data_IF_170980905189
#
_entry.id   IF_170980905189
#
_cell.length_a   1.000
_cell.length_b   1.000
_cell.length_c   1.000
_cell.angle_alpha   90.00
_cell.angle_beta   90.00
_cell.angle_gamma   90.00
#
_symmetry.space_group_name_H-M   'P 1'
#
loop_
_entity.id
_entity.type
_entity.pdbx_description
1 polymer ?
#
# COMPACT_ATOMS: atom_id res chain seq x y z
N UNK A 1 0.05 -22.13 -16.49
CA UNK A 1 0.27 -22.38 -15.38
C UNK A 1 -0.66 -22.94 -14.48
N UNK A 2 0.04 -23.63 -13.69
CA UNK A 2 -1.32 -24.58 -12.68
C UNK A 2 -1.97 -23.32 -11.54
N UNK A 3 -3.06 -23.87 -11.54
CA UNK A 3 -4.06 -23.07 -10.41
C UNK A 3 -4.31 -24.24 -9.09
N UNK A 4 -3.14 -24.51 -8.22
CA UNK A 4 -3.26 -26.00 -7.41
C UNK A 4 -4.26 -25.66 -6.43
N UNK A 5 -4.38 -24.13 -5.65
CA UNK A 5 -5.30 -23.94 -4.97
C UNK A 5 -7.17 -23.75 -5.56
N UNK A 6 -6.97 -22.62 -6.58
CA UNK A 6 -8.35 -22.96 -7.40
C UNK A 6 -8.89 -24.29 -7.51
N UNK A 7 -8.10 -25.14 -8.07
CA UNK A 7 -8.53 -26.29 -9.15
C UNK A 7 -9.02 -27.34 -7.65
N UNK A 8 -8.33 -27.52 -6.74
CA UNK A 8 -8.45 -28.15 -5.41
C UNK A 8 -10.01 -27.76 -4.78
N UNK A 9 -10.28 -26.09 -4.71
CA UNK A 9 -11.34 -25.59 -4.28
C UNK A 9 -12.57 -26.05 -5.29
N UNK A 10 -11.93 -25.81 -6.35
CA UNK A 10 -13.71 -26.44 -7.82
C UNK A 10 -14.00 -27.54 -7.64
N UNK A 11 -12.84 -28.69 -7.16
CA UNK A 11 -12.95 -30.49 -7.58
C UNK A 11 -13.88 -30.32 -5.72
N UNK A 12 -13.36 -30.15 -4.74
CA UNK A 12 -13.94 -30.22 -3.85
C UNK A 12 -15.30 -29.37 -3.51
N UNK A 13 -15.62 -28.60 -4.28
CA UNK A 13 -17.04 -28.22 -4.63
C UNK A 13 -17.75 -29.05 -5.33
N UNK A 14 -17.20 -29.53 -6.59
CA UNK A 14 -17.73 -30.41 -6.75
C UNK A 14 -17.89 -31.65 -6.59
N UNK A 15 -17.30 -32.41 -5.60
CA UNK A 15 -17.05 -33.75 -4.92
C UNK A 15 -18.28 -34.37 -4.55
N UNK A 16 -19.38 -33.84 -3.95
CA UNK A 16 -20.47 -33.85 -3.36
C UNK A 16 -20.41 -34.41 -2.19
N UNK A 17 -19.28 -33.89 -1.16
CA UNK A 17 -18.90 -34.27 0.08
C UNK A 17 -20.20 -33.47 1.14
N UNK A 18 -20.35 -34.80 2.39
CA UNK A 18 -21.12 -33.51 3.12
C UNK A 18 -19.96 -33.05 4.18
N UNK A 19 -19.99 -31.52 3.94
CA UNK A 19 -19.46 -30.60 4.75
C UNK A 19 -19.89 -30.32 6.25
N UNK A 20 -19.01 -31.26 6.96
CA UNK A 20 -19.24 -31.73 9.00
C UNK A 20 -18.03 -30.80 9.02
N UNK A 21 -17.36 -29.77 8.13
CA UNK A 21 -16.74 -28.58 8.78
C UNK A 21 -17.28 -27.72 8.56
N UNK A 22 -16.15 -26.20 9.06
CA UNK A 22 -16.21 -25.23 9.02
C UNK A 22 -16.24 -24.71 7.34
N UNK A 23 -17.05 -23.22 6.80
CA UNK A 23 -17.57 -22.76 7.12
C UNK A 23 -19.14 -23.07 7.55
N UNK A 24 -20.05 -22.52 8.80
CA UNK A 24 -20.84 -22.64 8.70
C UNK A 24 -21.90 -22.64 7.67
N UNK A 25 -22.04 -21.82 7.04
CA UNK A 25 -23.01 -22.15 5.51
C UNK A 25 -22.77 -23.64 4.49
N UNK A 26 -22.24 -24.40 4.79
CA UNK A 26 -22.05 -25.42 4.38
C UNK A 26 -22.38 -25.65 2.65
N UNK A 27 -21.35 -25.03 2.39
CA UNK A 27 -21.58 -24.52 0.51
C UNK A 27 -22.58 -24.55 0.54
N UNK A 28 -24.48 -23.80 1.18
CA UNK A 28 -25.23 -23.18 0.68
C UNK A 28 -25.11 -21.79 0.22
N UNK A 29 -25.85 -21.54 -1.09
CA UNK A 29 -25.91 -20.01 -1.45
C UNK A 29 -26.42 -19.02 -0.87
N UNK A 30 -25.86 -18.36 -0.14
CA UNK A 30 -26.60 -16.83 0.16
C UNK A 30 -26.03 -15.67 -0.40
N UNK A 31 -24.84 -15.53 -1.31
CA UNK A 31 -24.10 -14.72 -2.08
C UNK A 31 -23.60 -15.46 -3.26
N UNK A 32 -23.79 -16.54 -3.28
CA UNK A 32 -23.31 -17.23 -4.27
C UNK A 32 -21.87 -18.19 -4.93
N UNK A 33 -20.91 -17.87 -3.65
CA UNK A 33 -19.37 -17.66 -3.43
C UNK A 33 -19.46 -19.17 -2.72
N UNK A 34 -20.02 -19.25 -1.59
CA UNK A 34 -20.22 -20.41 -0.86
C UNK A 34 -19.53 -21.70 -1.17
N UNK A 35 -19.77 -22.04 -1.80
CA UNK A 35 -19.54 -23.47 -2.20
C UNK A 35 -18.38 -23.91 -2.56
N UNK A 36 -17.40 -22.20 -2.83
CA UNK A 36 -15.99 -22.57 -3.22
C UNK A 36 -15.20 -21.76 -1.88
N UNK A 37 -16.00 -21.31 -0.65
CA UNK A 37 -15.80 -21.07 0.36
C UNK A 37 -15.36 -22.01 1.44
N UNK A 38 -14.10 -22.49 1.92
CA UNK A 38 -13.68 -23.73 2.53
C UNK A 38 -12.77 -23.46 3.84
N UNK A 39 -12.35 -24.20 4.41
CA UNK A 39 -11.09 -24.29 5.45
C UNK A 39 -9.96 -24.72 5.21
N UNK A 40 -8.93 -25.13 6.35
CA UNK A 40 -8.02 -25.95 6.04
C UNK A 40 -8.84 -27.51 5.87
N UNK A 41 -9.46 -28.26 5.38
CA UNK A 41 -9.70 -29.39 5.29
C UNK A 41 -8.34 -30.14 4.85
N UNK A 42 -8.80 -31.69 4.62
CA UNK A 42 -7.56 -32.33 3.97
C UNK A 42 -7.06 -32.12 2.83
N UNK A 43 -5.85 -31.63 2.31
CA UNK A 43 -5.35 -31.29 1.40
C UNK A 43 -5.68 -29.88 0.33
N UNK A 44 -6.37 -29.19 1.48
CA UNK A 44 -6.03 -27.61 1.46
C UNK A 44 -4.89 -27.08 1.41
N UNK A 45 -3.50 -27.37 2.06
CA UNK A 45 -2.80 -26.88 2.97
C UNK A 45 -3.33 -26.23 4.44
N UNK A 46 -2.33 -25.38 4.74
CA UNK A 46 -2.50 -24.11 5.91
C UNK A 46 -1.56 -23.19 5.48
N UNK A 47 -2.04 -21.95 5.85
CA UNK A 47 -1.38 -20.55 5.15
C UNK A 47 0.03 -20.42 5.99
N UNK A 48 -0.12 -20.49 6.99
CA UNK A 48 1.21 -20.10 7.64
C UNK A 48 2.30 -21.50 7.74
N UNK A 49 1.92 -22.88 7.42
CA UNK A 49 2.59 -24.06 7.82
C UNK A 49 2.28 -24.77 6.38
N UNK A 50 2.37 -23.71 5.50
CA UNK A 50 2.50 -24.40 3.92
C UNK A 50 3.43 -25.14 3.24
N UNK A 51 3.04 -25.88 3.03
CA UNK A 51 3.69 -27.62 2.20
C UNK A 51 3.28 -28.24 1.10
N UNK A 52 1.79 -28.02 0.70
CA UNK A 52 1.11 -28.78 -0.57
C UNK A 52 0.46 -27.40 -1.64
N UNK A 53 -0.19 -27.12 -1.49
CA UNK A 53 -1.05 -26.76 -2.53
C UNK A 53 -0.58 -24.79 -2.38
N UNK A 54 -0.71 -24.29 -1.50
CA UNK A 54 -0.30 -22.92 -1.06
C UNK A 54 1.02 -22.29 -1.48
N UNK A 55 1.47 -23.65 -0.53
CA UNK A 55 3.35 -23.44 -1.08
C UNK A 55 3.57 -23.60 -2.65
N UNK A 56 3.07 -24.22 -3.38
CA UNK A 56 3.16 -23.91 -4.91
C UNK A 56 2.82 -22.86 -5.35
N UNK A 57 1.91 -22.68 -5.22
CA UNK A 57 1.23 -21.33 -5.59
C UNK A 57 2.20 -19.91 -5.24
N UNK A 58 2.50 -19.94 -3.95
CA UNK A 58 3.00 -18.66 -3.41
C UNK A 58 4.45 -18.85 -4.33
N UNK A 59 5.12 -20.20 -4.85
CA UNK A 59 6.62 -20.44 -5.58
C UNK A 59 6.03 -20.08 -6.79
N UNK A 60 5.01 -20.15 -7.65
CA UNK A 60 4.40 -19.44 -8.93
C UNK A 60 4.68 -18.21 -8.96
N UNK A 61 3.98 -17.61 -8.00
CA UNK A 61 4.24 -16.27 -7.62
C UNK A 61 5.46 -15.62 -7.43
N UNK A 62 6.46 -16.04 -6.57
CA UNK A 62 8.08 -15.93 -6.63
C UNK A 62 8.86 -15.85 -7.84
N UNK A 63 7.94 -17.11 -8.57
CA UNK A 63 8.88 -16.84 -10.23
C UNK A 63 8.17 -15.63 -10.81
N UNK A 64 7.41 -15.03 -10.91
CA UNK A 64 6.50 -14.48 -11.83
C UNK A 64 7.23 -12.77 -11.15
N UNK A 65 6.98 -12.30 -10.08
CA UNK A 65 7.98 -11.16 -9.42
C UNK A 65 9.36 -11.66 -8.93
N UNK A 66 10.45 -13.10 -9.40
CA UNK A 66 11.58 -12.84 -9.54
C UNK A 66 11.93 -12.80 -8.41
N UNK A 67 11.44 -12.92 -7.17
CA UNK A 67 11.48 -12.96 -5.65
C UNK A 67 12.26 -14.38 -5.16
N UNK A 68 13.29 -13.60 -4.06
CA UNK A 68 13.70 -14.94 -3.48
C UNK A 68 12.90 -15.82 -2.47
N UNK A 69 11.79 -14.73 -2.18
CA UNK A 69 10.34 -15.67 -1.24
C UNK A 69 9.08 -14.96 -1.27
N UNK A 70 8.34 -15.17 -2.00
CA UNK A 70 6.80 -14.89 -1.92
C UNK A 70 6.01 -15.70 -1.13
N UNK A 71 5.09 -14.95 -0.16
CA UNK A 71 4.47 -15.24 0.94
C UNK A 71 3.01 -14.43 0.64
N UNK A 72 1.74 -15.50 0.44
CA UNK A 72 0.19 -14.91 0.54
C UNK A 72 -0.21 -13.83 1.56
N UNK A 73 -0.73 -13.12 1.93
CA UNK A 73 -2.07 -12.36 2.78
C UNK A 73 -3.40 -12.57 2.11
N UNK A 74 -4.29 -12.47 3.12
CA UNK A 74 -6.03 -12.41 2.48
C UNK A 74 -6.15 -10.69 3.60
N UNK A 75 -5.40 -10.50 4.27
CA UNK A 75 -5.71 -9.67 5.11
C UNK A 75 -5.18 -8.01 4.54
N UNK A 76 -4.47 -7.75 3.23
CA UNK A 76 -4.50 -6.45 2.46
C UNK A 76 -2.37 -6.36 3.32
N UNK A 77 -2.20 -5.53 2.39
CA UNK A 77 -0.99 -5.02 2.52
C UNK A 77 -0.35 -4.69 4.08
N UNK A 78 -1.34 -4.80 5.08
CA UNK A 78 -1.50 -3.97 6.36
C UNK A 78 -0.49 -4.90 7.17
N UNK A 79 -1.27 -6.30 6.44
CA UNK A 79 -0.79 -7.57 7.16
C UNK A 79 1.38 -7.57 6.70
N UNK A 80 1.64 -7.68 5.46
CA UNK A 80 3.19 -7.50 4.91
C UNK A 80 3.25 -6.01 5.43
N UNK A 81 3.22 -5.16 5.53
CA UNK A 81 3.72 -4.52 6.28
C UNK A 81 4.61 -4.07 7.77
N UNK A 82 3.46 -4.63 8.59
CA UNK A 82 3.94 -5.27 9.99
C UNK A 82 5.12 -6.38 10.38
N UNK A 83 4.60 -7.48 9.15
CA UNK A 83 5.45 -8.69 8.67
C UNK A 83 7.24 -8.23 8.55
N UNK A 84 6.87 -7.02 7.11
CA UNK A 84 8.07 -6.35 6.70
C UNK A 84 9.24 -6.04 7.94
N UNK A 85 8.63 -5.45 8.82
CA UNK A 85 8.68 -4.60 9.96
C UNK A 85 9.59 -5.19 11.31
N UNK A 86 8.59 -6.44 11.46
CA UNK A 86 9.47 -7.44 12.12
C UNK A 86 10.41 -8.69 11.83
N UNK A 87 10.29 -8.77 10.54
CA UNK A 87 11.39 -9.30 9.87
C UNK A 87 12.74 -8.56 9.91
N UNK A 88 12.35 -7.11 9.76
CA UNK A 88 13.96 -6.39 9.52
C UNK A 88 14.44 -6.36 11.08
N UNK A 89 13.44 -6.06 12.19
CA UNK A 89 13.97 -5.75 13.80
C UNK A 89 14.46 -7.25 14.23
N UNK A 90 14.02 -8.47 13.62
CA UNK A 90 14.27 -9.63 13.91
C UNK A 90 15.83 -10.49 13.61
N UNK A 91 16.03 -10.68 12.06
CA UNK A 91 16.52 -11.11 11.12
C UNK A 91 17.33 -9.98 10.47
N UNK A 92 17.81 -8.53 11.00
CA UNK A 92 18.30 -7.53 10.29
C UNK A 92 19.58 -7.66 11.47
N UNK A 93 20.11 -6.05 11.55
CA UNK A 93 21.40 -5.91 12.30
C UNK A 93 21.02 -5.81 13.94
N UNK A 94 20.17 -6.13 14.19
CA UNK A 94 19.52 -5.83 15.97
C UNK A 94 19.44 -4.45 16.53
N UNK A 95 19.56 -3.50 15.61
CA UNK A 95 18.85 -2.22 15.69
C UNK A 95 17.29 -2.01 16.05
N UNK A 96 17.07 -1.17 16.52
CA UNK A 96 15.47 -1.05 16.82
C UNK A 96 15.13 0.28 16.56
N UNK A 97 15.97 0.87 15.42
CA UNK A 97 15.47 2.14 14.99
C UNK A 97 15.13 1.82 13.72
N UNK A 98 14.22 2.23 12.97
CA UNK A 98 13.49 1.99 11.71
C UNK A 98 13.83 3.59 11.27
N UNK A 99 14.16 4.28 9.92
CA UNK A 99 13.96 5.52 9.46
C UNK A 99 13.04 5.40 7.96
N UNK A 100 11.98 6.61 8.55
CA UNK A 100 10.48 6.39 7.00
C UNK A 100 10.46 7.37 6.36
N UNK A 101 9.60 7.44 5.54
CA UNK A 101 9.35 8.71 4.82
C UNK A 101 8.14 8.86 5.50
N UNK A 102 7.59 10.30 5.58
CA UNK A 102 6.39 10.60 6.60
C UNK A 102 5.41 10.10 5.93
N UNK A 103 5.38 9.99 4.92
CA UNK A 103 3.46 9.72 4.33
C UNK A 103 3.49 8.19 4.30
N UNK A 104 3.86 7.44 5.74
CA UNK A 104 3.69 6.16 5.68
C UNK A 104 2.01 5.82 6.56
N UNK A 105 1.96 4.78 5.58
CA UNK A 105 0.09 4.51 5.77
C UNK A 105 -0.05 3.65 7.89
N UNK A 106 -1.27 4.12 8.05
CA UNK A 106 -1.31 3.79 9.36
C UNK A 106 -0.58 2.50 10.11
N UNK A 107 -0.63 1.64 9.01
CA UNK A 107 -0.34 0.36 9.54
C UNK A 107 1.06 0.35 10.13
N UNK A 108 1.91 1.28 9.67
CA UNK A 108 3.56 1.06 10.09
C UNK A 108 3.50 1.91 11.66
N UNK A 109 2.78 2.77 12.05
CA UNK A 109 2.16 3.71 12.79
C UNK A 109 1.94 2.24 14.06
N UNK A 110 0.74 1.71 13.81
CA UNK A 110 0.65 0.00 14.73
C UNK A 110 1.34 -0.74 14.72
N UNK A 111 2.35 -0.87 13.37
CA UNK A 111 3.77 -1.75 13.95
C UNK A 111 4.95 -1.74 15.28
N UNK A 112 4.53 0.35 14.84
CA UNK A 112 5.59 0.66 15.57
C UNK A 112 5.79 0.70 17.18
N UNK A 113 4.42 0.94 17.58
CA UNK A 113 3.43 0.18 18.87
C UNK A 113 3.58 -1.34 19.54
N UNK A 114 2.87 -2.43 18.36
CA UNK A 114 3.09 -3.40 18.58
C UNK A 114 4.57 -4.13 18.75
N UNK A 115 5.39 -3.71 17.87
CA UNK A 115 6.89 -3.99 17.85
C UNK A 115 7.88 -3.66 19.11
N UNK A 116 7.66 -2.22 19.35
CA UNK A 116 8.03 -0.94 20.09
C UNK A 116 9.58 -1.02 19.23
N UNK A 117 8.93 -0.32 18.27
CA UNK A 117 10.61 0.45 17.78
C UNK A 117 10.76 2.04 17.52
N UNK A 118 12.03 2.92 17.32
CA UNK A 118 12.18 4.07 17.08
C UNK A 118 11.75 4.65 15.92
N UNK A 119 11.28 5.81 15.76
CA UNK A 119 11.33 6.03 14.15
C UNK A 119 12.28 7.65 13.90
N UNK A 120 12.80 7.26 13.07
CA UNK A 120 13.43 8.84 12.07
C UNK A 120 12.94 9.06 11.26
N UNK A 121 12.18 10.10 11.49
CA UNK A 121 11.30 10.51 10.27
C UNK A 121 12.26 11.36 8.74
N UNK A 122 11.96 10.78 7.58
CA UNK A 122 12.15 11.51 6.62
C UNK A 122 11.77 12.36 6.30
N UNK A 123 11.78 13.56 6.11
CA UNK A 123 10.79 14.61 5.92
C UNK A 123 11.17 15.05 4.37
N UNK A 124 10.15 15.34 3.62
CA UNK A 124 10.51 16.26 2.37
C UNK A 124 11.02 17.65 2.44
N UNK A 125 11.75 18.02 1.39
CA UNK A 125 12.13 19.60 1.49
C UNK A 125 10.39 20.53 0.98
N UNK A 126 9.85 19.84 0.63
CA UNK A 126 8.81 20.72 0.19
C UNK A 126 7.61 19.68 0.12
N UNK A 127 6.41 19.81 0.84
CA UNK A 127 5.14 19.57 0.72
C UNK A 127 4.20 19.72 0.11
N UNK A 128 3.44 19.37 -0.70
CA UNK A 128 2.21 20.04 -1.91
C UNK A 128 1.06 19.12 -1.42
N UNK A 129 1.37 17.85 -1.13
CA UNK A 129 0.56 17.15 -0.11
C UNK A 129 0.76 16.04 0.63
N UNK A 130 -0.10 15.57 1.69
CA UNK A 130 -0.47 14.36 2.77
C UNK A 130 0.44 13.08 1.89
N UNK A 131 -0.25 12.86 0.94
CA UNK A 131 -0.13 11.69 0.20
C UNK A 131 1.27 11.27 -0.32
N UNK A 132 2.37 12.00 -0.59
CA UNK A 132 3.42 12.40 -1.44
C UNK A 132 4.84 12.78 -0.22
N UNK A 133 5.75 12.06 0.03
CA UNK A 133 6.81 12.26 0.85
C UNK A 133 7.88 12.01 -0.11
N UNK A 134 8.25 12.50 -1.30
CA UNK A 134 9.55 12.76 -2.23
C UNK A 134 10.53 12.78 -1.03
N UNK A 135 11.71 11.95 -1.33
CA UNK A 135 12.69 11.20 -0.49
C UNK A 135 13.96 11.49 -1.53
N UNK A 136 14.92 12.66 -1.71
CA UNK A 136 15.83 12.59 -2.37
C UNK A 136 17.23 11.79 -1.78
N UNK A 137 18.28 11.14 -2.72
CA UNK A 137 19.21 10.09 -2.20
C UNK A 137 20.01 10.65 -0.81
N UNK A 138 20.48 12.40 -1.53
CA UNK A 138 21.37 12.98 -0.77
C UNK A 138 20.47 13.49 0.66
N UNK A 139 19.24 13.10 1.16
CA UNK A 139 18.57 13.23 2.06
C UNK A 139 18.83 12.21 3.04
N UNK A 140 18.93 11.40 2.30
CA UNK A 140 19.01 9.61 3.07
C UNK A 140 19.74 9.63 3.40
N UNK A 141 21.17 9.67 2.73
CA UNK A 141 22.71 9.81 2.94
C UNK A 141 22.89 10.45 4.25
N UNK A 142 22.63 11.95 4.14
CA UNK A 142 22.82 12.39 5.45
C UNK A 142 22.28 12.15 6.77
N UNK A 143 20.87 11.20 5.86
CA UNK A 143 20.22 10.91 7.39
C UNK A 143 20.57 9.81 8.13
N UNK A 144 21.04 8.94 7.55
CA UNK A 144 22.35 7.72 7.88
C UNK A 144 23.33 8.07 8.29
N UNK A 145 23.95 8.70 7.98
CA UNK A 145 25.16 9.62 8.49
C UNK A 145 25.28 10.23 9.87
N UNK A 146 24.19 10.56 10.11
CA UNK A 146 24.19 11.79 11.66
C UNK A 146 23.29 10.12 12.34
N UNK A 147 23.05 9.15 12.09
CA UNK A 147 22.77 8.01 13.23
C UNK A 147 24.03 7.77 13.34
N UNK A 148 23.66 6.88 15.11
CA UNK A 148 24.62 6.52 16.21
C UNK A 148 25.00 5.49 15.29
N UNK A 149 24.05 4.51 15.30
CA UNK A 149 24.42 2.89 14.42
C UNK A 149 23.33 3.20 13.21
N UNK A 150 23.61 1.98 12.22
CA UNK A 150 23.13 1.48 11.13
C UNK A 150 20.99 1.29 11.73
N UNK A 151 20.19 2.12 11.37
CA UNK A 151 18.76 1.74 11.80
C UNK A 151 18.43 0.23 10.85
N UNK A 152 17.59 -0.69 11.60
CA UNK A 152 16.83 -2.01 11.08
C UNK A 152 17.05 -1.83 9.79
N UNK A 153 15.70 -0.73 9.13
CA UNK A 153 15.69 -0.68 8.07
C UNK A 153 15.60 1.00 7.68
N UNK A 154 15.49 1.53 6.60
CA UNK A 154 14.40 2.33 5.30
C UNK A 154 13.38 2.04 5.52
N UNK A 155 12.41 2.58 5.40
CA UNK A 155 10.79 2.47 5.18
C UNK A 155 10.74 3.51 4.36
N UNK A 156 10.11 3.09 3.07
CA UNK A 156 8.98 3.84 2.08
C UNK A 156 8.08 3.47 0.93
N UNK A 157 7.01 4.70 0.91
CA UNK A 157 5.90 4.03 0.27
C UNK A 157 6.39 4.51 -1.15
N UNK A 158 6.29 3.67 -2.31
CA UNK A 158 6.38 3.88 -3.58
C UNK A 158 5.80 2.97 -4.54
N UNK A 159 4.72 3.02 -5.31
CA UNK A 159 4.08 4.34 -5.19
C UNK A 159 3.90 5.13 -4.44
N UNK A 160 3.69 6.36 -4.36
CA UNK A 160 2.71 6.97 -3.37
C UNK A 160 0.94 7.25 -3.60
N UNK A 161 0.12 7.69 -2.76
CA UNK A 161 -0.95 7.91 -3.59
C UNK A 161 -1.46 8.59 -4.63
N UNK A 162 -0.73 9.94 -4.85
CA UNK A 162 -0.90 10.45 -5.96
C UNK A 162 -0.52 9.62 -7.13
N UNK A 163 0.50 8.68 -6.89
CA UNK A 163 1.16 7.89 -8.42
C UNK A 163 3.20 8.39 -8.37
N UNK A 164 3.60 9.14 -7.25
CA UNK A 164 4.96 9.61 -7.19
C UNK A 164 5.67 8.38 -6.82
N UNK A 165 6.59 8.30 -7.61
CA UNK A 165 7.55 6.95 -7.41
C UNK A 165 8.83 7.42 -6.90
N UNK A 166 9.26 6.57 -5.80
CA UNK A 166 10.91 7.53 -5.99
C UNK A 166 12.01 6.75 -6.22
N UNK A 167 13.13 6.93 -6.43
CA UNK A 167 14.31 6.56 -7.10
C UNK A 167 14.87 5.67 -6.33
N UNK A 168 14.15 4.08 -6.37
CA UNK A 168 14.41 2.68 -5.41
C UNK A 168 16.04 2.26 -5.57
N UNK A 169 16.33 2.54 -6.45
CA UNK A 169 17.68 1.99 -7.12
C UNK A 169 18.65 2.37 -6.31
N UNK A 170 19.01 4.34 -6.23
CA UNK A 170 19.48 4.96 -5.93
C UNK A 170 19.60 4.89 -4.33
N UNK A 171 18.01 4.98 -3.83
CA UNK A 171 17.88 5.08 -2.36
C UNK A 171 18.38 3.64 -2.11
N UNK A 172 18.66 2.36 -2.54
CA UNK A 172 18.88 1.16 -2.45
C UNK A 172 20.65 0.73 -2.04
N UNK A 173 21.18 1.29 -3.19
CA UNK A 173 22.64 1.51 -3.26
C UNK A 173 22.89 2.21 -1.92
N UNK A 174 22.58 3.35 -1.27
CA UNK A 174 22.53 4.19 0.04
C UNK A 174 22.76 3.39 1.18
N UNK A 175 21.05 2.37 1.32
CA UNK A 175 21.21 1.42 2.21
C UNK A 175 22.20 0.26 2.11
N UNK A 176 22.61 -0.05 0.91
CA UNK A 176 23.68 -0.86 1.55
C UNK A 176 24.70 -0.88 1.96
N UNK A 177 25.68 0.58 1.46
CA UNK A 177 26.63 1.33 1.92
C UNK A 177 26.37 1.29 3.45
N UNK A 178 25.43 1.35 3.97
CA UNK A 178 25.37 2.01 5.36
C UNK A 178 24.87 0.93 6.01
N UNK A 179 24.93 -0.58 5.53
CA UNK A 179 23.84 -1.91 6.08
C UNK A 179 22.76 -1.83 6.76
N UNK A 180 21.80 -1.26 6.42
CA UNK A 180 20.40 -1.18 6.28
C UNK A 180 19.85 -1.29 5.57
N UNK A 181 18.73 -2.42 5.96
CA UNK A 181 17.45 -2.73 4.89
C UNK A 181 16.89 -1.66 4.23
N UNK A 182 16.40 -2.06 3.36
CA UNK A 182 15.23 -1.31 2.50
C UNK A 182 14.22 -2.03 2.06
N UNK A 183 12.82 -1.71 2.76
CA UNK A 183 11.73 -2.08 2.71
C UNK A 183 10.75 -0.99 2.15
N UNK A 184 9.90 -1.70 1.20
CA UNK A 184 9.36 -1.17 0.29
C UNK A 184 7.58 -1.25 0.63
N UNK A 185 7.00 -0.01 1.06
CA UNK A 185 5.34 -0.48 0.55
C UNK A 185 5.29 0.08 -0.73
N UNK A 186 4.76 -1.00 -1.21
CA UNK A 186 4.25 -0.83 -3.02
C UNK A 186 3.06 -1.54 -3.13
N UNK A 187 2.08 -0.89 -2.22
CA UNK A 187 0.98 -1.52 -2.06
C UNK A 187 0.01 -1.21 -3.70
N UNK A 188 0.29 0.13 -4.43
CA UNK A 188 0.21 0.38 -5.87
C UNK A 188 0.77 -0.06 -6.62
N UNK A 189 1.48 -0.64 -6.01
CA UNK A 189 2.54 -0.91 -7.69
C UNK A 189 3.00 -2.45 -8.08
N UNK A 190 2.01 -3.29 -7.63
CA UNK A 190 2.17 -5.05 -8.03
C UNK A 190 2.63 -5.59 -9.38
N UNK A 191 1.75 -4.50 -10.22
CA UNK A 191 1.73 -4.21 -11.82
C UNK A 191 3.54 -3.97 -12.57
N UNK A 192 4.33 -3.36 -11.72
CA UNK A 192 5.27 -2.13 -12.10
C UNK A 192 6.64 -3.52 -12.61
N UNK A 193 6.38 -5.04 -11.93
CA UNK A 193 6.91 -6.14 -12.23
C UNK A 193 7.05 -6.21 -13.60
N UNK A 194 5.86 -6.12 -13.73
CA UNK A 194 5.68 -6.34 -15.35
C UNK A 194 5.80 -5.09 -16.42
N UNK A 195 6.37 -3.82 -16.20
CA UNK A 195 6.71 -3.19 -17.26
C UNK A 195 7.96 -3.68 -17.96
N UNK A 196 8.48 -2.75 -18.93
CA UNK A 196 9.81 -2.78 -19.43
C UNK A 196 10.25 -1.83 -20.17
N UNK A 197 11.80 -1.48 -19.10
CA UNK A 197 11.78 -2.25 -17.57
C UNK A 197 11.14 -2.19 -16.72
N UNK A 198 11.31 -3.05 -15.92
CA UNK A 198 10.96 -3.50 -14.92
C UNK A 198 10.97 -2.33 -13.72
N UNK A 199 9.93 -1.53 -12.92
CA UNK A 199 10.11 -0.45 -12.20
C UNK A 199 9.77 -0.76 -10.82
N UNK A 200 9.39 -2.54 -10.72
CA UNK A 200 9.11 -3.00 -9.43
C UNK A 200 10.51 -2.90 -8.13
N UNK A 201 10.37 -2.55 -6.78
CA UNK A 201 11.36 -2.44 -6.19
C UNK A 201 12.23 -3.35 -5.69
N UNK A 202 11.76 -4.78 -6.11
CA UNK A 202 12.80 -5.87 -5.65
C UNK A 202 13.33 -5.80 -6.79
N UNK A 203 13.18 -5.56 -8.36
CA UNK A 203 14.30 -5.46 -9.42
C UNK A 203 15.42 -4.22 -8.90
N UNK A 204 14.92 -3.44 -8.20
CA UNK A 204 15.61 -2.21 -8.16
C UNK A 204 16.66 -2.09 -6.70
N UNK A 205 16.26 -3.47 -6.28
CA UNK A 205 17.03 -3.41 -5.35
C UNK A 205 16.63 -3.68 -3.66
N UNK A 206 15.38 -3.41 -3.58
CA UNK A 206 14.99 -3.21 -2.37
C UNK A 206 15.12 -5.08 -1.37
N UNK A 207 14.87 -4.79 -0.36
CA UNK A 207 15.08 -5.99 0.26
C UNK A 207 14.02 -6.78 0.69
N UNK A 208 12.96 -5.97 1.34
CA UNK A 208 11.61 -6.30 1.18
C UNK A 208 10.21 -5.59 0.76
N UNK A 209 9.07 -6.29 -0.07
CA UNK A 209 8.40 -5.13 -0.71
C UNK A 209 6.99 -5.81 -0.16
N UNK A 210 6.19 -5.08 -0.12
CA UNK A 210 4.62 -5.78 0.11
C UNK A 210 4.04 -5.03 -1.58
N UNK A 211 3.11 -5.90 -1.72
CA UNK A 211 1.98 -5.24 -3.00
C UNK A 211 0.62 -5.50 -2.23
N UNK A 212 -0.26 -5.08 -2.07
CA UNK A 212 -1.49 -5.37 -2.44
C UNK A 212 -1.96 -5.32 -3.96
N UNK A 213 -2.12 -6.57 -4.30
CA UNK A 213 -2.55 -7.52 -5.33
C UNK A 213 -4.03 -7.01 -6.24
N UNK A 214 -4.91 -6.86 -4.99
CA UNK A 214 -6.31 -6.32 -5.20
C UNK A 214 -6.16 -5.57 -5.75
N UNK A 215 -5.74 -3.98 -5.48
CA UNK A 215 -5.78 -2.60 -6.35
C UNK A 215 -5.08 -2.90 -7.75
N UNK A 216 -4.27 -3.30 -8.33
CA UNK A 216 -3.71 -3.41 -9.18
C UNK A 216 -3.57 -4.50 -10.33
N UNK A 217 -3.87 -5.80 -9.97
CA UNK A 217 -4.41 -6.97 -10.58
C UNK A 217 -5.70 -7.71 -9.80
N UNK A 218 -5.66 -8.21 -11.12
CA UNK A 218 -7.95 -8.98 -10.79
C UNK A 218 -7.74 -10.32 -9.61
N UNK A 219 -7.70 -9.51 -8.57
CA UNK A 219 -7.49 -10.39 -7.02
C UNK A 219 -8.59 -9.79 -6.27
N UNK A 220 -9.40 -10.80 -5.39
CA UNK A 220 -10.31 -10.20 -4.68
C UNK A 220 -9.56 -9.49 -3.32
N UNK A 221 -10.54 -7.88 -3.11
CA UNK A 221 -10.22 -7.38 -1.85
C UNK A 221 -9.46 -7.95 -0.67
N UNK A 222 -8.34 -7.75 -0.11
CA UNK A 222 -7.47 -8.51 0.84
C UNK A 222 -6.56 -9.12 0.75
N UNK A 223 -6.72 -9.66 -0.81
CA UNK A 223 -5.40 -10.55 -1.26
C UNK A 223 -3.99 -9.65 -1.89
N UNK A 224 -2.90 -9.98 -0.75
CA UNK A 224 -2.04 -9.35 -1.00
C UNK A 224 -0.51 -10.05 -1.28
N UNK A 225 0.74 -9.70 -0.99
CA UNK A 225 1.84 -10.13 -1.48
C UNK A 225 3.51 -9.54 -0.09
N UNK A 226 3.37 -10.39 0.43
CA UNK A 226 4.85 -10.07 1.08
C UNK A 226 5.81 -10.68 0.09
N UNK A 227 7.03 -9.73 -0.20
CA UNK A 227 8.28 -10.57 -1.20
C UNK A 227 9.47 -9.79 -0.45
N UNK A 228 10.80 -10.85 -0.80
CA UNK A 228 11.88 -11.01 0.17
C UNK A 228 12.56 -11.31 -1.11
N UNK A 229 13.95 -10.70 -1.41
CA UNK A 229 14.40 -10.37 -2.49
C UNK A 229 15.21 -11.38 -2.88
N UNK A 230 15.77 -12.10 -3.57
CA UNK A 230 16.80 -13.06 -3.58
C UNK A 230 18.04 -12.78 -3.16
N UNK A 231 18.85 -11.53 -3.30
CA UNK A 231 20.08 -11.36 -2.53
C UNK A 231 19.64 -11.22 -0.57
N UNK A 232 18.64 -10.81 -0.30
CA UNK A 232 18.82 -11.10 0.80
C UNK A 232 18.52 -12.27 1.71
N UNK A 233 19.42 -11.91 3.36
CA UNK A 233 19.42 -13.51 4.08
C UNK A 233 18.65 -14.19 4.09
N UNK A 234 19.15 -15.74 4.05
CA UNK A 234 18.24 -16.99 4.68
C UNK A 234 17.08 -16.89 5.56
N UNK A 235 17.56 -15.78 6.58
CA UNK A 235 17.03 -15.67 7.65
C UNK A 235 15.97 -14.93 7.77
N UNK A 236 15.81 -14.09 6.40
CA UNK A 236 14.56 -13.29 6.46
C UNK A 236 13.36 -14.06 5.60
N UNK A 237 14.10 -14.96 4.76
CA UNK A 237 12.95 -15.95 3.42
C UNK A 237 12.60 -17.14 4.42
N UNK A 238 13.26 -17.92 5.19
CA UNK A 238 12.77 -18.85 6.14
C UNK A 238 12.08 -18.53 7.19
N UNK A 239 11.72 -16.91 7.98
CA UNK A 239 11.35 -16.25 8.55
C UNK A 239 9.73 -15.37 8.27
N UNK A 240 9.69 -15.62 7.23
CA UNK A 240 8.53 -15.06 6.41
C UNK A 240 7.22 -15.45 7.20
N UNK A 241 7.02 -16.84 6.92
CA UNK A 241 5.36 -17.84 7.10
C UNK A 241 5.24 -17.36 8.85
N UNK A 242 6.09 -17.33 9.53
CA UNK A 242 6.51 -16.64 11.29
C UNK A 242 6.10 -15.22 11.22
N UNK A 243 6.65 -14.71 10.84
CA UNK A 243 6.26 -12.76 10.46
C UNK A 243 4.81 -12.47 10.29
N UNK A 244 4.22 -13.58 9.01
CA UNK A 244 3.15 -13.43 8.50
C UNK A 244 1.98 -13.80 9.44
N UNK A 245 2.20 -14.84 10.36
CA UNK A 245 1.32 -15.65 11.08
C UNK A 245 1.36 -14.69 12.31
N UNK A 246 2.02 -13.93 12.80
CA UNK A 246 2.27 -13.20 14.11
C UNK A 246 0.93 -12.02 14.15
N UNK A 247 0.82 -11.84 12.46
CA UNK A 247 -0.04 -10.68 12.26
C UNK A 247 -1.52 -10.99 11.58
N UNK A 248 -1.79 -12.20 11.25
CA UNK A 248 -2.57 -13.05 10.26
C UNK A 248 -3.92 -13.81 11.26
N UNK A 249 -5.04 -13.78 10.89
CA UNK A 249 -5.76 -14.90 10.98
C UNK A 249 -5.52 -16.36 10.81
N UNK A 250 -5.85 -17.44 11.85
CA UNK A 250 -5.57 -19.02 11.31
C UNK A 250 -6.80 -19.46 10.69
N UNK A 251 -7.65 -18.45 10.17
CA UNK A 251 -8.40 -18.77 9.25
C UNK A 251 -8.44 -17.93 8.32
N UNK A 252 -7.92 -17.93 7.03
CA UNK A 252 -7.48 -17.17 6.08
C UNK A 252 -8.91 -17.81 5.15
N UNK A 253 -8.90 -16.96 4.37
CA UNK A 253 -10.04 -16.81 3.26
C UNK A 253 -9.76 -17.62 2.09
N UNK A 254 -10.35 -18.84 1.86
CA UNK A 254 -10.06 -19.15 0.33
C UNK A 254 -10.13 -19.19 -0.82
N UNK A 255 -11.39 -17.71 -0.88
CA UNK A 255 -11.88 -17.32 -1.96
C UNK A 255 -10.35 -16.44 -2.10
N UNK A 256 -9.74 -15.27 -1.28
CA UNK A 256 -8.56 -14.82 -1.55
C UNK A 256 -7.52 -15.24 -1.97
N UNK A 257 -6.95 -16.52 -1.40
CA UNK A 257 -6.21 -17.15 -2.13
C UNK A 257 -6.52 -17.74 -3.13
N UNK A 258 -7.44 -18.47 -3.47
CA UNK A 258 -7.91 -18.86 -4.96
C UNK A 258 -7.77 -17.84 -6.00
N UNK A 259 -8.28 -16.71 -5.26
CA UNK A 259 -8.31 -15.17 -6.70
C UNK A 259 -6.36 -15.37 -6.75
N UNK A 260 -5.69 -14.95 -5.76
CA UNK A 260 -3.95 -14.96 -5.62
C UNK A 260 -4.13 -16.04 -6.42
N UNK A 261 -4.18 -17.37 -6.55
CA UNK A 261 -3.28 -18.61 -7.10
C UNK A 261 -3.92 -18.16 -8.82
N UNK A 262 -5.34 -17.57 -9.31
CA UNK A 262 -5.44 -17.55 -10.32
C UNK A 262 -4.91 -16.39 -10.96
N UNK A 263 -4.81 -15.49 -10.40
CA UNK A 263 -4.06 -14.37 -10.93
C UNK A 263 -2.36 -14.47 -11.27
N UNK A 264 -1.73 -15.79 -10.65
CA UNK A 264 -0.47 -16.18 -11.10
C UNK A 264 -0.70 -17.09 -12.74
N UNK A 265 -1.73 -17.39 -13.01
CA UNK A 265 -2.46 -17.56 -14.46
C UNK A 265 -1.87 -16.92 -15.16
N UNK A 266 -2.93 -15.84 -14.52
CA UNK A 266 -3.82 -14.44 -15.64
C UNK A 266 -2.43 -13.76 -16.25
N UNK A 267 -1.51 -13.61 -15.07
CA UNK A 267 -0.11 -13.12 -14.93
C UNK A 267 0.86 -13.48 -16.29
N UNK A 268 1.21 -14.72 -16.09
CA UNK A 268 1.85 -15.88 -17.02
C UNK A 268 1.21 -16.12 -18.56
N UNK A 269 -0.07 -15.61 -18.32
CA UNK A 269 -0.65 -15.49 -20.11
C UNK A 269 -1.08 -14.65 -20.40
N UNK A 270 -0.03 -13.74 -21.18
CA UNK A 270 -0.04 -12.59 -22.48
C UNK A 270 -0.08 -11.20 -21.25
N UNK A 271 -0.08 -11.15 -19.34
CA UNK A 271 -0.08 -9.66 -19.12
C UNK A 271 0.61 -8.60 -19.26
N UNK A 272 1.84 -8.93 -19.90
CA UNK A 272 2.54 -7.90 -20.38
C UNK A 272 2.03 -6.98 -21.86
N UNK A 273 1.78 -7.72 -22.15
CA UNK A 273 1.23 -7.18 -23.14
C UNK A 273 -0.20 -5.98 -23.40
N UNK A 274 -0.90 -6.85 -22.62
CA UNK A 274 -2.14 -6.43 -22.08
C UNK A 274 -1.49 -4.85 -21.15
N UNK A 275 -1.10 -4.75 -20.65
CA UNK A 275 -0.49 -3.89 -19.77
C UNK A 275 0.25 -2.72 -20.44
N UNK A 276 1.23 -3.07 -21.52
CA UNK A 276 1.86 -1.87 -22.48
C UNK A 276 0.21 -1.69 -23.20
N UNK A 277 -0.70 -2.43 -23.69
CA UNK A 277 -1.23 -1.32 -24.75
C UNK A 277 -2.73 -0.64 -23.93
N UNK A 278 -2.59 -0.86 -22.52
CA UNK A 278 -3.50 -0.19 -21.14
C UNK A 278 -2.42 1.28 -21.08
N UNK A 279 -1.21 1.26 -20.47
CA UNK A 279 -0.41 1.90 -20.60
C UNK A 279 -0.26 3.07 -21.58
N UNK A 280 -0.56 2.50 -22.81
CA UNK A 280 -0.68 3.48 -24.21
C UNK A 280 -1.78 4.32 -24.22
N UNK A 281 -2.97 3.44 -23.87
CA UNK A 281 -3.90 4.02 -23.82
C UNK A 281 -4.32 5.22 -22.72
N UNK A 282 -3.92 5.28 -21.74
CA UNK A 282 -3.65 5.94 -20.55
C UNK A 282 -2.53 7.08 -20.96
N UNK A 283 -1.62 7.02 -21.48
CA UNK A 283 -0.97 8.29 -22.22
C UNK A 283 -1.63 8.66 -23.11
N UNK A 284 -2.10 8.37 -23.87
CA UNK A 284 -3.42 9.24 -24.56
C UNK A 284 -4.96 9.96 -24.21
N UNK A 285 -4.82 9.06 -22.87
CA UNK A 285 -5.74 9.49 -22.12
C UNK A 285 -4.85 10.90 -21.56
N UNK A 286 -4.31 10.95 -20.66
CA UNK A 286 -3.26 12.44 -20.54
C UNK A 286 -2.85 13.00 -21.13
N UNK A 287 -2.83 12.78 -22.93
CA UNK A 287 -2.70 14.02 -23.59
C UNK A 287 -4.11 14.87 -24.09
N UNK A 288 -4.90 13.95 -24.35
CA UNK A 288 -6.32 14.18 -24.32
C UNK A 288 -7.09 15.08 -23.28
N UNK A 289 -6.50 14.47 -22.04
CA UNK A 289 -7.44 15.82 -20.95
C UNK A 289 -6.21 16.75 -20.79
N UNK A 290 -5.00 16.94 -20.69
CA UNK A 290 -4.38 17.87 -21.27
C UNK A 290 -4.15 19.08 -22.52
N UNK A 291 -4.93 18.19 -23.70
CA UNK A 291 -5.38 19.38 -24.41
C UNK A 291 -6.96 19.45 -24.20
N UNK A 292 -7.87 19.63 -23.63
CA UNK A 292 -8.79 19.76 -22.94
C UNK A 292 -8.77 20.48 -21.92
N UNK A 293 -7.94 20.94 -22.01
CA UNK A 293 -7.86 22.01 -20.07
C UNK A 293 -7.13 21.60 -18.91
N UNK A 294 -7.38 20.27 -18.77
CA UNK A 294 -7.14 19.61 -17.65
C UNK A 294 -5.41 19.82 -17.32
N UNK A 295 -5.02 20.02 -15.83
CA UNK A 295 -4.25 19.74 -15.49
C UNK A 295 -3.56 18.29 -14.98
N UNK A 296 -2.82 17.46 -15.54
CA UNK A 296 -2.82 16.24 -15.13
C UNK A 296 -1.40 16.26 -14.67
N UNK A 297 -1.28 15.86 -13.04
CA UNK A 297 -0.07 15.67 -12.78
C UNK A 297 0.98 14.26 -13.12
N UNK A 298 2.33 14.19 -12.65
CA UNK A 298 3.09 13.17 -13.45
C UNK A 298 2.40 11.96 -12.17
N UNK A 299 2.11 10.87 -12.94
CA UNK A 299 1.99 9.45 -12.10
C UNK A 299 2.82 7.81 -12.83
N UNK A 300 2.54 6.69 -11.59
CA UNK A 300 2.86 5.92 -12.21
C UNK A 300 1.79 5.67 -13.41
N UNK A 301 2.48 4.60 -14.22
CA UNK A 301 1.50 4.35 -15.50
C UNK A 301 0.22 4.44 -15.32
N UNK A 302 0.03 3.28 -14.71
CA UNK A 302 -1.87 3.27 -14.33
C UNK A 302 -2.96 4.01 -13.87
N UNK A 303 -2.29 4.96 -13.28
CA UNK A 303 -2.82 6.13 -12.38
C UNK A 303 -3.36 7.10 -13.32
N UNK A 304 -3.88 8.55 -13.60
CA UNK A 304 -4.71 9.59 -13.77
C UNK A 304 -4.73 10.08 -12.78
N UNK A 305 -4.03 11.14 -12.62
CA UNK A 305 -4.09 12.22 -10.98
C UNK A 305 -4.01 13.78 -11.74
N UNK A 306 -5.43 14.06 -11.73
CA UNK A 306 -5.68 15.94 -12.39
C UNK A 306 -5.89 16.04 -10.59
N UNK A 307 -5.30 17.77 -10.83
CA UNK A 307 -5.61 18.64 -10.46
C UNK A 307 -6.76 19.35 -10.61
N UNK A 308 -7.41 19.80 -9.26
CA UNK A 308 -8.56 20.37 -9.22
C UNK A 308 -8.50 21.50 -9.64
N UNK A 309 -8.94 22.75 -10.85
CA UNK A 309 -8.92 23.82 -11.09
C UNK A 309 -9.60 24.72 -9.83
N UNK A 310 -9.07 26.09 -9.90
CA UNK A 310 -9.63 27.21 -9.05
C UNK A 310 -11.03 27.30 -8.81
N UNK A 311 -11.29 27.67 -7.22
CA UNK A 311 -12.88 27.69 -7.59
C UNK A 311 -13.61 26.09 -7.44
N UNK A 312 -12.72 25.27 -7.48
CA UNK A 312 -13.48 23.48 -7.17
C UNK A 312 -12.83 22.62 -6.36
N UNK A 313 -12.86 22.06 -5.54
CA UNK A 313 -12.48 20.79 -5.12
C UNK A 313 -11.94 19.41 -6.20
N UNK A 314 -11.26 18.72 -5.48
CA UNK A 314 -10.79 17.40 -6.07
C UNK A 314 -12.10 16.76 -5.57
N UNK A 315 -12.55 16.87 -4.58
CA UNK A 315 -14.48 16.38 -3.98
C UNK A 315 -15.37 16.17 -4.72
N UNK A 316 -15.42 17.92 -5.36
CA UNK A 316 -16.83 18.48 -5.96
C UNK A 316 -16.22 17.75 -7.52
N UNK A 317 -15.05 17.55 -8.27
CA UNK A 317 -14.92 17.00 -9.19
C UNK A 317 -15.20 15.53 -9.32
N UNK A 318 -14.86 15.11 -8.26
CA UNK A 318 -15.49 13.08 -7.99
C UNK A 318 -16.90 13.16 -8.05
N UNK A 319 -17.47 13.77 -7.33
CA UNK A 319 -18.95 14.25 -7.47
C UNK A 319 -19.56 14.57 -9.05
N UNK A 320 -19.00 15.08 -9.73
CA UNK A 320 -19.16 15.66 -11.09
C UNK A 320 -19.21 14.19 -12.17
N UNK A 321 -17.78 14.09 -11.94
CA UNK A 321 -17.59 12.29 -12.62
C UNK A 321 -18.34 11.51 -11.98
N UNK A 322 -18.76 10.96 -10.39
CA UNK A 322 -19.76 10.41 -10.18
C UNK A 322 -21.53 10.37 -10.83
N UNK A 323 -21.78 11.53 -11.07
CA UNK A 323 -22.98 12.09 -12.13
C UNK A 323 -22.93 11.32 -13.12
N UNK A 324 -21.90 11.41 -14.10
CA UNK A 324 -21.72 10.94 -15.18
C UNK A 324 -20.96 9.57 -15.02
N UNK A 325 -21.60 8.62 -13.76
CA UNK A 325 -21.40 7.34 -13.89
C UNK A 325 -19.64 6.28 -13.69
N UNK A 326 -18.79 7.77 -13.33
CA UNK A 326 -17.22 7.60 -13.15
C UNK A 326 -17.17 7.53 -12.00
N UNK A 327 -16.53 6.25 -10.83
CA UNK A 327 -16.40 6.31 -9.67
C UNK A 327 -14.53 6.44 -9.97
N UNK A 328 -14.27 7.43 -8.78
CA UNK A 328 -13.04 7.70 -8.63
C UNK A 328 -12.25 7.06 -7.63
N UNK A 329 -10.83 6.60 -7.65
CA UNK A 329 -9.99 5.90 -5.91
C UNK A 329 -9.94 7.11 -5.17
N UNK A 330 -9.68 7.91 -5.09
CA UNK A 330 -9.49 9.47 -4.42
C UNK A 330 -9.87 10.73 -4.71
N UNK A 331 -10.07 11.86 -3.76
CA UNK A 331 -10.26 12.64 -4.11
C UNK A 331 -10.09 13.55 -2.90
N UNK A 332 -9.22 15.07 -2.83
CA UNK A 332 -9.12 15.39 -1.81
C UNK A 332 -9.41 17.09 -2.30
N UNK A 333 -8.38 17.88 -2.08
CA UNK A 333 -8.96 19.91 -1.61
C UNK A 333 -8.46 20.11 -3.18
N UNK A 334 -7.43 19.11 -3.47
CA UNK A 334 -6.74 19.24 -4.54
C UNK A 334 -6.68 18.86 -5.93
N UNK A 335 -6.56 17.19 -5.21
CA UNK A 335 -6.87 16.30 -6.48
C UNK A 335 -7.44 15.50 -6.47
N UNK A 336 -8.07 15.05 -8.10
CA UNK A 336 -8.57 13.72 -8.50
C UNK A 336 -7.82 12.74 -8.46
N UNK A 337 -7.53 11.21 -7.88
CA UNK A 337 -7.05 10.51 -8.64
C UNK A 337 -8.10 8.95 -9.23
N UNK A 338 -7.67 8.65 -10.34
CA UNK A 338 -7.99 7.49 -10.96
C UNK A 338 -7.01 6.09 -10.92
N UNK A 339 -7.53 5.03 -11.20
CA UNK A 339 -7.02 3.81 -11.26
C UNK A 339 -7.46 3.21 -11.95
N UNK A 340 -6.69 2.67 -13.01
CA UNK A 340 -7.27 1.48 -14.25
C UNK A 340 -6.15 0.35 -14.37
N UNK A 341 -6.59 -0.45 -14.90
CA UNK A 341 -5.63 -1.26 -14.90
C UNK A 341 -6.46 -2.38 -16.30
N UNK A 342 -5.34 -2.96 -16.70
CA UNK A 342 -6.06 -3.55 -18.19
C UNK A 342 -7.48 -4.50 -18.19
N UNK A 343 -8.12 -4.77 -17.30
CA UNK A 343 -9.36 -4.98 -16.66
C UNK A 343 -10.02 -3.90 -17.40
N UNK A 344 -10.20 -2.53 -17.42
CA UNK A 344 -10.46 -1.66 -18.42
C UNK A 344 -10.91 -1.58 -19.49
N UNK A 345 -12.14 -1.62 -19.96
CA UNK A 345 -12.30 -1.76 -21.03
C UNK A 345 -12.01 -0.07 -22.50
N UNK A 346 -11.76 -0.11 -23.56
CA UNK A 346 -11.50 1.14 -24.14
C UNK A 346 -12.75 1.66 -24.19
N UNK A 347 -13.80 1.73 -24.20
CA UNK A 347 -15.77 2.57 -23.60
C UNK A 347 -14.87 2.93 -22.47
N UNK A 348 -14.87 2.44 -21.26
CA UNK A 348 -14.64 3.07 -20.09
C UNK A 348 -13.66 4.07 -20.06
N UNK A 349 -12.48 3.79 -20.79
CA UNK A 349 -11.78 5.20 -20.96
C UNK A 349 -12.22 6.68 -21.75
N UNK A 350 -13.09 6.20 -22.99
CA UNK A 350 -13.87 7.12 -23.68
C UNK A 350 -15.01 8.27 -23.13
N UNK A 351 -15.43 7.22 -22.01
CA UNK A 351 -16.63 7.87 -21.06
C UNK A 351 -16.31 8.54 -20.04
N UNK A 352 -14.71 8.18 -19.62
CA UNK A 352 -13.67 8.87 -18.71
C UNK A 352 -13.65 10.20 -19.29
N UNK A 353 -13.05 10.20 -20.52
CA UNK A 353 -12.79 11.61 -21.10
C UNK A 353 -13.83 12.60 -21.78
N UNK A 354 -14.97 11.52 -21.72
CA UNK A 354 -16.38 12.59 -22.12
C UNK A 354 -17.11 12.87 -20.88
N UNK A 355 -16.80 12.36 -19.48
CA UNK A 355 -16.98 13.05 -18.21
C UNK A 355 -16.45 13.89 -17.66
N UNK A 356 -15.36 13.94 -17.95
CA UNK A 356 -14.46 15.19 -17.77
C UNK A 356 -14.37 16.26 -18.60
N UNK A 357 -14.77 16.11 -19.98
CA UNK A 357 -15.19 17.28 -20.98
C UNK A 357 -13.85 18.24 -20.76
N UNK A 358 -14.42 19.52 -22.14
CA UNK A 358 -13.56 20.64 -21.71
C UNK A 358 -13.63 21.31 -20.84
N UNK A 359 -12.18 22.39 -19.85
CA UNK A 359 -11.64 22.78 -18.90
C UNK A 359 -11.28 24.01 -19.26
N UNK A 360 -12.15 25.43 -19.75
CA UNK A 360 -11.48 26.53 -19.86
C UNK A 360 -10.70 27.35 -17.76
N UNK A 361 -11.07 26.96 -17.23
CA UNK A 361 -10.81 27.37 -15.74
C UNK A 361 -9.46 27.24 -15.65
N UNK A 362 -8.74 28.64 -14.90
CA UNK A 362 -7.17 28.72 -14.06
C UNK A 362 -7.33 27.67 -13.12
N UNK A 363 -6.08 27.74 -13.34
CA UNK A 363 -5.37 26.86 -12.08
C UNK A 363 -4.72 27.73 -10.95
N UNK A 364 -4.64 27.82 -9.77
CA UNK A 364 -4.04 28.21 -9.01
C UNK A 364 -2.83 28.08 -8.74
N UNK A 365 -1.75 28.51 -8.06
CA UNK A 365 -0.38 27.92 -7.99
C UNK A 365 -0.76 26.72 -6.96
N UNK A 366 0.04 25.99 -6.73
CA UNK A 366 0.05 24.61 -5.78
C UNK A 366 0.12 25.07 -4.56
N UNK A 367 -0.16 25.41 -3.26
CA UNK A 367 0.08 25.53 -2.34
C UNK A 367 1.27 24.54 -1.55
N UNK A 368 1.94 25.17 -0.88
CA UNK A 368 3.11 24.78 -0.39
C UNK A 368 2.63 24.40 1.15
N UNK A 369 2.51 22.72 1.99
CA UNK A 369 1.73 22.59 2.82
C UNK A 369 2.85 22.40 4.14
N UNK A 370 2.15 23.21 5.22
CA UNK A 370 3.24 23.40 6.51
C UNK A 370 3.51 21.63 6.74
N UNK A 371 5.29 21.42 7.44
CA UNK A 371 5.21 20.42 7.88
C UNK A 371 4.81 20.10 9.32
N UNK A 372 4.27 19.65 9.52
CA UNK A 372 3.57 19.18 11.06
C UNK A 372 4.76 18.06 12.03
N UNK A 373 5.97 18.91 11.90
CA UNK A 373 6.86 18.84 12.87
C UNK A 373 6.89 18.19 14.22
N UNK A 374 6.03 17.82 14.55
CA UNK A 374 5.96 17.47 16.56
C UNK A 374 7.05 16.82 16.95
N UNK A 375 7.12 17.61 18.22
CA UNK A 375 7.88 16.85 19.33
C UNK A 375 7.40 16.20 19.70
N UNK A 376 8.50 15.16 19.51
CA UNK A 376 8.25 13.65 20.71
C UNK A 376 8.24 13.59 21.68
N UNK A 377 7.48 14.03 22.85
CA UNK A 377 7.29 13.29 24.10
C UNK A 377 7.20 12.22 24.81
N UNK A 378 6.74 10.89 23.74
CA UNK A 378 6.75 9.63 24.26
C UNK A 378 6.65 8.83 23.59
N UNK A 379 7.00 7.28 23.11
CA UNK A 379 7.21 6.26 21.96
C UNK A 379 5.43 6.52 21.82
N UNK A 380 6.18 5.69 20.19
CA UNK A 380 4.33 5.66 19.74
C UNK A 380 3.71 4.66 20.35
N UNK A 381 4.41 3.19 21.17
CA UNK A 381 3.41 2.60 21.89
C UNK A 381 3.20 3.12 23.44
N UNK A 382 4.43 3.81 24.06
CA UNK A 382 3.51 4.14 25.29
C UNK A 382 2.03 5.23 24.65
N UNK A 383 2.01 5.82 23.51
CA UNK A 383 1.13 7.00 23.82
C UNK A 383 -0.47 6.25 23.05
N UNK A 384 -0.10 4.99 21.96
CA UNK A 384 -1.14 4.04 22.26
C UNK A 384 -1.59 3.02 23.18
N UNK A 385 -1.28 2.96 23.93
CA UNK A 385 -1.34 2.08 25.20
C UNK A 385 -1.98 3.11 26.25
N UNK A 386 -1.91 4.48 25.92
CA UNK A 386 -1.64 5.12 27.43
C UNK A 386 -3.61 5.67 27.68
N UNK A 387 -4.51 5.69 28.99
CA UNK A 387 -5.74 6.94 28.49
C UNK A 387 -5.55 7.39 27.52
N UNK A 388 -6.61 8.03 26.89
CA UNK A 388 -6.96 8.76 26.24
C UNK A 388 -8.20 9.69 25.96
N UNK A 389 -8.29 10.78 25.48
CA UNK A 389 -9.60 11.09 25.38
C UNK A 389 -9.60 11.86 24.38
N UNK A 390 -10.42 12.16 23.19
CA UNK A 390 -11.78 12.92 22.26
C UNK A 390 -11.62 13.81 22.28
N UNK A 391 -11.20 15.01 21.67
CA UNK A 391 -11.20 15.97 21.81
C UNK A 391 -11.71 16.98 20.39
N UNK A 392 -11.97 17.98 20.35
CA UNK A 392 -12.21 18.81 18.66
C UNK A 392 -10.79 18.99 18.16
N UNK A 393 -10.55 18.99 17.53
CA UNK A 393 -9.09 19.26 16.72
C UNK A 393 -8.36 21.02 17.19
N UNK A 394 -9.68 21.87 17.09
CA UNK A 394 -9.17 23.13 17.39
C UNK A 394 -8.60 23.41 18.84
N UNK A 395 -9.25 22.35 19.93
CA UNK A 395 -8.69 22.61 20.99
C UNK A 395 -7.21 21.49 21.34
N UNK A 396 -6.37 21.01 20.40
CA UNK A 396 -5.60 19.68 20.34
C UNK A 396 -3.91 20.56 20.35
N UNK A 397 -3.74 21.30 20.31
CA UNK A 397 -3.02 22.53 20.01
C UNK A 397 -2.03 22.10 21.71
N UNK A 398 -0.83 21.57 21.65
CA UNK A 398 -0.18 21.61 22.69
C UNK A 398 -0.21 20.01 23.73
N UNK A 399 -1.63 19.50 23.07
CA UNK A 399 -1.62 18.30 23.79
C UNK A 399 -0.90 16.91 22.94
N UNK A 400 -0.74 15.73 23.38
CA UNK A 400 0.02 14.79 23.05
C UNK A 400 -1.09 13.74 22.25
N UNK A 401 -0.38 13.41 20.98
CA UNK A 401 -1.05 12.76 19.79
C UNK A 401 -1.48 11.48 20.82
N UNK A 402 -2.68 10.72 20.88
CA UNK A 402 -2.82 9.66 21.70
C UNK A 402 -2.73 8.12 20.50
N UNK A 403 -3.54 8.78 19.31
CA UNK A 403 -3.84 7.76 17.70
C UNK A 403 -3.14 8.48 16.38
N UNK A 404 -2.90 7.79 15.81
CA UNK A 404 -2.74 8.90 14.52
C UNK A 404 -3.65 9.19 13.86
N UNK A 405 -3.88 10.07 13.78
CA UNK A 405 -4.90 11.43 13.10
C UNK A 405 -5.07 11.09 11.94
N UNK A 406 -5.64 10.37 11.08
CA UNK A 406 -5.76 9.98 9.16
C UNK A 406 -7.45 10.15 9.29
N UNK A 407 -7.48 10.94 7.85
CA UNK A 407 -8.18 10.32 6.48
C UNK A 407 -8.40 9.67 6.39
N UNK A 408 -9.75 8.41 5.74
CA UNK A 408 -9.20 7.31 5.08
C UNK A 408 -9.93 7.22 4.09
N UNK A 409 -9.70 7.16 2.61
CA UNK A 409 -8.55 7.16 2.45
C UNK A 409 -8.10 8.61 3.14
N UNK A 410 -6.22 8.92 2.50
CA UNK A 410 -5.09 7.77 2.24
C UNK A 410 -4.47 7.13 3.23
N UNK A 411 -5.23 7.44 4.54
CA UNK A 411 -4.72 6.66 5.94
C UNK A 411 -3.38 7.12 6.34
N UNK A 412 -3.19 8.50 5.92
CA UNK A 412 -1.55 8.83 6.49
C UNK A 412 -1.40 9.86 7.52
N UNK A 413 -1.22 9.64 8.51
CA UNK A 413 -0.91 10.11 9.84
C UNK A 413 -0.72 11.53 9.54
N UNK A 414 -1.47 12.39 9.76
CA UNK A 414 -1.04 14.26 10.27
C UNK A 414 -0.14 14.10 11.29
N UNK A 415 -0.87 13.60 12.83
CA UNK A 415 -0.08 13.91 13.77
C UNK A 415 0.46 12.38 14.10
N UNK A 416 1.18 11.74 14.30
CA UNK A 416 1.74 10.33 15.21
C UNK A 416 1.61 10.26 16.37
N UNK A 417 1.20 9.59 17.03
CA UNK A 417 0.88 8.79 18.38
C UNK A 417 2.69 9.10 18.90
N UNK A 418 1.95 10.32 20.40
CA UNK A 418 3.32 10.46 21.08
C UNK A 418 4.04 11.56 20.60
N UNK A 419 3.62 12.13 19.45
CA UNK A 419 4.16 13.30 18.90
C UNK A 419 3.10 15.20 19.73
N UNK A 420 3.80 15.68 19.90
CA UNK A 420 3.22 17.03 20.60
C UNK A 420 2.35 17.75 19.49
N UNK A 421 0.95 18.21 18.96
CA UNK A 421 0.12 18.54 18.38
C UNK A 421 0.65 19.97 18.16
N UNK A 422 1.61 20.96 17.40
CA UNK A 422 1.85 21.82 16.97
C UNK A 422 0.52 22.44 15.65
N UNK A 423 1.17 23.90 15.71
CA UNK A 423 0.07 24.78 14.62
C UNK A 423 0.33 24.48 13.47
N UNK A 424 1.21 23.66 12.65
CA UNK A 424 1.05 23.16 11.67
C UNK A 424 0.29 21.79 11.07
N UNK A 425 0.20 21.33 11.98
CA UNK A 425 -0.76 20.17 12.35
C UNK A 425 -2.11 20.53 12.22
N UNK A 426 -2.51 21.48 13.25
CA UNK A 426 -3.62 22.34 13.19
C UNK A 426 -4.22 22.68 11.71
N UNK A 427 -3.31 23.27 10.94
CA UNK A 427 -3.74 24.17 9.90
C UNK A 427 -4.14 22.82 9.04
N UNK A 428 -3.62 21.68 8.96
CA UNK A 428 -3.87 20.41 8.00
C UNK A 428 -4.63 19.81 8.87
N UNK A 429 -5.28 19.54 9.66
CA UNK A 429 -6.03 19.00 10.23
C UNK A 429 -7.59 20.05 9.84
N UNK A 430 -7.41 21.13 10.07
CA UNK A 430 -8.68 22.29 8.78
C UNK A 430 -8.41 21.50 7.74
N UNK A 431 -7.49 21.73 7.31
CA UNK A 431 -7.15 21.59 5.66
C UNK A 431 -7.77 20.30 4.94
N UNK A 432 -7.72 19.16 5.60
CA UNK A 432 -7.97 17.88 5.49
C UNK A 432 -9.57 17.28 6.34
N UNK A 433 -10.22 18.13 6.83
CA UNK A 433 -11.46 17.75 7.45
C UNK A 433 -11.43 17.67 8.65
N UNK A 434 -10.03 17.11 9.18
CA UNK A 434 -9.76 16.13 10.58
C UNK A 434 -10.68 17.28 11.76
N UNK A 435 -12.06 16.63 11.95
CA UNK A 435 -12.60 17.33 12.92
C UNK A 435 -12.23 17.03 14.73
N UNK A 436 -11.77 15.69 14.56
CA UNK A 436 -11.71 15.30 15.98
C UNK A 436 -10.29 14.06 16.23
N UNK A 437 -10.08 14.63 17.17
CA UNK A 437 -8.37 13.81 17.82
C UNK A 437 -8.36 13.18 18.95
N UNK A 438 -7.59 12.20 18.88
CA UNK A 438 -7.46 11.48 20.48
C UNK A 438 -5.90 11.93 21.11
N UNK A 439 -6.43 12.30 21.85
CA UNK A 439 -4.77 12.83 22.90
C UNK A 439 -5.17 12.31 24.08
N UNK A 440 -3.61 12.37 24.52
CA UNK A 440 -3.54 11.65 26.18
C UNK A 440 -4.17 12.26 26.91
N UNK A 441 -4.55 11.89 27.74
CA UNK A 441 -5.20 12.64 28.88
C UNK A 441 -4.07 13.03 30.08
#
# INVERSE_FOLDING_TARGET
METPIADFVRRYADSGMVRAHMPGHKGKPFLGCETLDITEIQGADSLYEAEGIIRRSESYAGELFGSGRTVYSTEGSSQCIRAMLYLALTCGNGSRTVVAARNVHRAFVYAAALLDFEIVWLWPERSTSLCGCPVSPDTLERTLATLPAPPAAVYLTSPDYLGGMADISALAEICRKHGTLLAVDNAHGAYLRFLEPSCHPLELGADLCCDSAHKTLPVLTGGAYLHINRAASASLRESAKTAMAMFGSTSPSYLTLASLDLCNRYLADGYRDRLREMCGRLEEARKALTAAGWQVEPSDPLRLTVKAPAGMTGGQLANRLRESGVECEYADLDFLVLMLTPENRAADIERLLHAFGTNDAVYAPQPTLPLARGERVCSVREALFAPRETVPAARSLGRVCGAPTVGCPPAIPIAVSGEQIGPEALELFRRYGVEQVEVLR
#
